data_IF_256586274647
#
_entry.id   IF_256586274647
#
_cell.length_a   1.000
_cell.length_b   1.000
_cell.length_c   1.000
_cell.angle_alpha   90.00
_cell.angle_beta   90.00
_cell.angle_gamma   90.00
#
_symmetry.space_group_name_H-M   'P 1'
#
loop_
_entity.id
_entity.type
_entity.pdbx_description
1 polymer ?
#
# COMPACT_ATOMS: atom_id res chain seq x y z
N UNK A 1 14.27 3.19 10.46
CA UNK A 1 12.49 2.24 10.20
C UNK A 1 12.66 2.92 8.79
N UNK A 2 12.62 1.60 8.11
CA UNK A 2 12.92 1.88 6.23
C UNK A 2 10.99 2.13 5.79
N UNK A 3 11.31 2.92 4.94
CA UNK A 3 10.20 4.13 4.90
C UNK A 3 9.14 3.23 3.95
N UNK A 4 8.03 3.56 3.76
CA UNK A 4 7.17 2.52 2.58
C UNK A 4 7.75 1.89 1.73
N UNK A 5 8.30 2.99 0.62
CA UNK A 5 8.79 3.64 0.30
C UNK A 5 10.29 2.14 -0.49
N UNK A 6 10.83 1.92 0.77
CA UNK A 6 12.23 1.33 0.92
C UNK A 6 12.01 0.12 0.47
N UNK A 7 10.65 -0.51 1.20
CA UNK A 7 10.57 -1.89 1.38
C UNK A 7 9.54 -2.31 -0.02
N UNK A 8 8.94 -1.47 -0.29
CA UNK A 8 8.67 -1.67 -1.68
C UNK A 8 9.51 -1.64 -3.14
N UNK A 9 10.48 -0.71 -2.64
CA UNK A 9 11.77 -1.04 -4.14
C UNK A 9 12.20 -1.95 -3.60
N UNK A 10 12.35 -2.47 -2.96
CA UNK A 10 13.10 -3.64 -2.39
C UNK A 10 12.59 -5.06 -2.81
N UNK A 11 11.13 -4.88 -2.92
CA UNK A 11 10.30 -5.78 -2.97
C UNK A 11 9.69 -6.31 -4.82
N UNK A 12 9.95 -5.00 -5.29
CA UNK A 12 9.45 -4.61 -6.25
C UNK A 12 10.08 -4.32 -7.27
N UNK A 13 10.94 -3.65 -7.19
CA UNK A 13 12.06 -2.50 -7.61
C UNK A 13 11.79 -1.29 -7.79
N UNK A 14 12.47 -0.86 -9.24
CA UNK A 14 12.38 0.71 -9.17
C UNK A 14 10.64 1.26 -9.90
N UNK A 15 9.80 1.47 -9.35
CA UNK A 15 8.55 1.70 -9.99
C UNK A 15 7.76 2.60 -8.74
N UNK A 16 6.41 2.98 -8.98
CA UNK A 16 5.55 3.59 -8.44
C UNK A 16 4.29 2.82 -7.77
N UNK A 17 3.50 2.50 -7.43
CA UNK A 17 2.31 2.17 -7.05
C UNK A 17 1.24 3.29 -7.93
N UNK A 18 0.81 2.71 -8.94
CA UNK A 18 -0.49 3.10 -10.02
C UNK A 18 -1.74 4.05 -8.68
N UNK A 19 -1.83 5.02 -8.83
CA UNK A 19 -3.24 6.09 -7.87
C UNK A 19 -4.30 5.40 -9.33
N UNK A 20 -4.17 5.68 -9.99
CA UNK A 20 -5.40 5.30 -11.64
C UNK A 20 -5.56 3.89 -11.54
N UNK A 21 -4.76 2.71 -11.46
CA UNK A 21 -5.33 1.53 -11.23
C UNK A 21 -5.11 0.91 -9.90
N UNK A 22 -6.16 1.48 -8.63
CA UNK A 22 -5.96 1.14 -7.32
C UNK A 22 -7.24 0.55 -6.91
N UNK A 23 -7.69 -0.22 -6.02
CA UNK A 23 -8.46 -0.67 -5.08
C UNK A 23 -8.28 0.05 -3.98
N UNK A 24 -9.51 0.70 -3.24
CA UNK A 24 -9.25 0.60 -1.94
C UNK A 24 -10.61 0.44 -0.87
N UNK A 25 -10.10 -0.73 -0.05
CA UNK A 25 -10.85 -1.32 0.91
C UNK A 25 -10.83 -0.79 2.02
N UNK A 26 -12.09 -0.46 2.87
CA UNK A 26 -12.26 0.18 3.88
C UNK A 26 -12.88 -0.37 5.01
N UNK A 27 -12.32 -0.95 6.05
CA UNK A 27 -13.48 -2.08 7.11
C UNK A 27 -13.00 -1.50 8.37
N UNK A 28 -14.12 -1.32 9.07
CA UNK A 28 -13.99 -1.28 10.11
C UNK A 28 -13.49 -2.42 11.45
N UNK A 29 -12.33 -2.35 12.12
CA UNK A 29 -12.46 -3.23 13.01
C UNK A 29 -12.46 -2.77 14.53
N UNK A 30 -12.96 -3.75 15.38
CA UNK A 30 -12.81 -3.42 16.77
C UNK A 30 -11.53 -4.38 17.23
N UNK A 31 -10.57 -3.76 18.05
CA UNK A 31 -9.73 -4.26 18.84
C UNK A 31 -9.65 -4.86 20.25
N UNK A 32 -8.73 -5.82 20.66
CA UNK A 32 -9.01 -6.77 21.89
C UNK A 32 -9.81 -5.67 23.19
N UNK A 33 -9.07 -4.60 22.92
CA UNK A 33 -10.01 -3.32 23.80
C UNK A 33 -10.48 -2.61 23.57
N UNK A 34 -11.73 -3.30 22.51
CA UNK A 34 -13.21 -2.31 22.41
C UNK A 34 -13.22 -1.26 21.60
N UNK A 35 -12.18 -0.51 21.04
CA UNK A 35 -11.70 0.29 20.34
C UNK A 35 -12.44 0.47 19.14
N UNK A 36 -12.57 1.29 18.65
CA UNK A 36 -12.67 1.36 16.63
C UNK A 36 -11.71 1.68 16.02
N UNK A 37 -11.16 0.89 15.22
CA UNK A 37 -10.06 0.48 14.32
C UNK A 37 -10.43 0.67 13.02
N UNK A 38 -9.76 1.66 11.77
CA UNK A 38 -10.16 1.84 10.88
C UNK A 38 -9.15 0.78 9.96
N UNK A 39 -9.25 0.24 9.35
CA UNK A 39 -8.34 -0.70 8.10
C UNK A 39 -8.48 -0.16 7.20
N UNK A 40 -7.39 0.36 6.48
CA UNK A 40 -7.47 0.35 5.10
C UNK A 40 -6.40 -0.23 4.10
N UNK A 41 -6.88 -0.89 3.42
CA UNK A 41 -6.39 -1.64 2.63
C UNK A 41 -5.99 -1.03 0.82
N UNK A 42 -5.18 -0.37 0.51
CA UNK A 42 -4.84 -0.47 -0.69
C UNK A 42 -3.69 -1.15 -1.86
N UNK A 43 -4.62 -1.58 -2.66
CA UNK A 43 -4.29 -2.49 -3.68
C UNK A 43 -4.20 -1.62 -4.87
N UNK A 44 -3.04 -1.13 -5.51
CA UNK A 44 -2.73 -0.22 -6.56
C UNK A 44 -1.28 -1.22 -7.49
N UNK A 45 -2.03 -1.14 -8.64
CA UNK A 45 -0.92 -1.83 -9.70
C UNK A 45 0.44 -0.88 -9.87
N UNK A 46 1.62 -1.99 -9.42
CA UNK A 46 2.89 -1.45 -9.67
C UNK A 46 3.36 -0.82 -10.99
N UNK A 47 3.84 0.04 -11.16
CA UNK A 47 4.14 0.66 -12.52
C UNK A 47 5.93 0.63 -12.24
N UNK A 48 6.84 -0.39 -13.07
CA UNK A 48 7.92 -0.05 -12.94
C UNK A 48 8.76 1.00 -14.00
N UNK A 49 9.11 1.90 -13.82
CA UNK A 49 9.83 2.41 -14.67
C UNK A 49 10.75 1.84 -15.48
N UNK A 50 10.30 2.75 -16.96
CA UNK A 50 10.96 2.27 -18.15
C UNK A 50 12.44 3.35 -18.23
N UNK A 51 13.83 2.53 -17.90
CA UNK A 51 14.55 3.24 -18.39
C UNK A 51 14.73 3.11 -19.56
N UNK A 52 14.55 3.91 -20.47
CA UNK A 52 14.62 4.90 -21.84
C UNK A 52 16.13 5.14 -22.06
#
# INVERSE_FOLDING_TARGET
MPTIKDVAHELFGDGIMSTIDMSVDLQKVSDEAGNDRMFISFNGKWLRYKKF
#
